data_IF_919105003557
#
_entry.id   IF_919105003557
#
_cell.length_a   1.000
_cell.length_b   1.000
_cell.length_c   1.000
_cell.angle_alpha   90.00
_cell.angle_beta   90.00
_cell.angle_gamma   90.00
#
_symmetry.space_group_name_H-M   'P 1'
#
loop_
_entity.id
_entity.type
_entity.pdbx_description
1 polymer ?
#
# COMPACT_ATOMS: atom_id res chain seq x y z
N UNK A 1 -23.18 -12.07 7.61
CA UNK A 1 -22.73 -10.72 8.08
C UNK A 1 -21.12 -10.41 7.36
N UNK A 2 -20.64 -10.32 5.96
CA UNK A 2 -19.56 -10.23 5.77
C UNK A 2 -19.12 -9.93 4.68
N UNK A 3 -20.17 -9.04 3.70
CA UNK A 3 -20.02 -8.60 2.35
C UNK A 3 -19.28 -7.27 2.45
N UNK A 4 -20.32 -6.49 3.23
CA UNK A 4 -20.26 -5.20 3.56
C UNK A 4 -18.57 -4.84 4.28
N UNK A 5 -18.01 -5.49 5.31
CA UNK A 5 -16.38 -5.60 5.97
C UNK A 5 -15.29 -5.63 4.72
N UNK A 6 -15.69 -6.93 3.41
CA UNK A 6 -14.99 -7.04 2.93
C UNK A 6 -14.76 -6.42 1.67
N UNK A 7 -16.54 -5.44 1.39
CA UNK A 7 -15.97 -4.42 0.20
C UNK A 7 -15.33 -3.32 0.53
N UNK A 8 -15.65 -2.84 2.29
CA UNK A 8 -14.72 -1.91 2.84
C UNK A 8 -13.42 -2.32 2.65
N UNK A 9 -12.62 -3.32 2.88
CA UNK A 9 -11.24 -4.28 2.70
C UNK A 9 -10.62 -3.60 1.48
N UNK A 10 -11.40 -4.04 0.48
CA UNK A 10 -11.29 -4.00 -1.28
C UNK A 10 -10.83 -2.93 -1.57
N UNK A 11 -11.63 -1.66 -1.00
CA UNK A 11 -11.81 0.06 -1.07
C UNK A 11 -10.63 0.22 -0.05
N UNK A 12 -10.38 -0.10 0.56
CA UNK A 12 -9.02 0.77 1.39
C UNK A 12 -7.88 0.01 0.84
N UNK A 13 -7.93 -1.14 0.69
CA UNK A 13 -6.27 -1.41 -0.38
C UNK A 13 -6.26 -0.80 -1.56
N UNK A 14 -7.24 -0.56 -2.17
CA UNK A 14 -7.10 -0.05 -3.62
C UNK A 14 -6.51 1.38 -3.51
N UNK A 15 -7.33 2.14 -2.36
CA UNK A 15 -6.79 3.74 -2.18
C UNK A 15 -5.51 3.58 -1.67
N UNK A 16 -4.48 2.80 -0.81
CA UNK A 16 -3.79 2.70 -0.23
C UNK A 16 -3.07 1.83 -1.53
N UNK A 17 -2.98 1.21 -2.23
CA UNK A 17 -2.23 0.66 -3.51
C UNK A 17 -1.99 2.05 -4.26
N UNK A 18 -3.19 2.72 -5.03
CA UNK A 18 -2.97 4.15 -5.57
C UNK A 18 -1.91 4.88 -5.26
N UNK A 19 -2.33 4.91 -3.95
CA UNK A 19 -1.49 6.03 -3.21
C UNK A 19 0.34 6.21 -3.39
N UNK A 20 0.57 4.68 -3.34
CA UNK A 20 2.12 3.99 -3.56
C UNK A 20 2.70 4.59 -4.83
N UNK A 21 0.97 4.35 -5.77
CA UNK A 21 1.84 4.55 -7.09
C UNK A 21 1.21 3.37 -7.90
N UNK A 22 0.92 2.27 -7.25
CA UNK A 22 0.14 0.96 -8.40
C UNK A 22 -0.78 1.66 -9.23
N UNK A 23 -0.65 1.20 -10.44
CA UNK A 23 -2.37 1.51 -11.26
C UNK A 23 -3.04 0.39 -11.14
N UNK A 24 -4.04 0.62 -11.70
CA UNK A 24 -5.51 -0.41 -11.25
C UNK A 24 -5.19 -1.80 -12.08
N UNK A 25 -4.19 -1.90 -13.03
CA UNK A 25 -3.54 -2.82 -13.74
C UNK A 25 -2.62 -3.30 -13.07
N UNK A 26 -1.80 -2.93 -12.25
CA UNK A 26 -0.70 -3.87 -11.68
C UNK A 26 -1.33 -4.19 -10.27
N UNK A 27 -2.30 -3.60 -9.93
CA UNK A 27 -2.88 -3.94 -8.74
C UNK A 27 -3.98 -5.78 -8.56
N UNK A 28 -4.11 -5.94 -10.07
CA UNK A 28 -4.19 -7.22 -10.05
C UNK A 28 -3.56 -8.17 -11.02
N UNK A 29 -2.43 -7.35 -10.58
CA UNK A 29 -0.64 -8.80 -11.46
C UNK A 29 -0.27 -9.71 -9.86
N UNK A 30 0.46 -10.55 -10.28
CA UNK A 30 1.07 -11.69 -9.12
C UNK A 30 1.95 -10.60 -8.71
N UNK A 31 2.78 -10.95 -7.47
CA UNK A 31 3.60 -10.21 -6.18
C UNK A 31 5.09 -10.52 -7.06
N UNK A 32 5.00 -11.74 -7.51
CA UNK A 32 6.42 -12.08 -8.48
C UNK A 32 6.69 -11.46 -9.39
N UNK A 33 5.85 -11.26 -10.17
CA UNK A 33 6.33 -9.70 -11.53
C UNK A 33 6.35 -8.31 -11.00
N UNK A 34 6.80 -8.15 -9.81
CA UNK A 34 7.34 -6.98 -9.53
C UNK A 34 8.98 -6.71 -9.00
N UNK A 35 9.65 -5.50 -9.40
CA UNK A 35 10.38 -5.62 -8.92
C UNK A 35 11.04 -5.08 -7.24
N UNK A 36 12.02 -5.42 -6.95
CA UNK A 36 12.53 -5.41 -5.22
C UNK A 36 11.67 -3.92 -4.70
N UNK A 37 11.83 -2.70 -5.36
CA UNK A 37 11.77 -1.76 -4.56
C UNK A 37 9.99 -1.79 -4.70
N UNK A 38 9.23 -2.39 -6.21
CA UNK A 38 7.72 -2.31 -6.16
C UNK A 38 7.28 -3.52 -5.29
N UNK A 39 8.60 -4.36 -4.56
CA UNK A 39 7.80 -5.32 -3.96
C UNK A 39 8.03 -4.40 -2.30
N UNK A 40 8.27 -3.75 -1.85
CA UNK A 40 9.05 -3.07 -0.84
C UNK A 40 7.63 -2.30 -0.67
N UNK A 41 7.52 -1.46 -1.59
CA UNK A 41 6.10 -0.52 -1.08
C UNK A 41 4.47 -1.67 -1.05
N UNK A 42 4.69 -2.80 -1.85
CA UNK A 42 3.59 -3.41 -1.62
C UNK A 42 3.64 -4.35 0.19
N UNK A 43 4.94 -4.52 0.78
CA UNK A 43 5.13 -4.55 1.93
C UNK A 43 4.42 -3.72 2.47
N UNK A 44 4.93 -2.03 2.31
CA UNK A 44 4.60 -0.96 3.32
C UNK A 44 2.97 -0.74 2.79
N UNK A 45 2.39 -1.74 2.03
CA UNK A 45 1.08 -1.42 2.00
C UNK A 45 0.10 -2.09 2.95
N UNK A 46 0.75 -3.71 2.84
CA UNK A 46 0.72 -4.51 3.94
C UNK A 46 0.72 -4.34 5.42
N UNK A 47 1.63 -3.65 5.26
CA UNK A 47 1.80 -2.73 6.55
C UNK A 47 0.78 -1.92 7.58
N UNK A 48 0.66 -1.03 6.27
CA UNK A 48 -0.37 0.28 7.02
C UNK A 48 -1.77 -0.30 6.86
N UNK A 49 -1.76 -1.16 5.95
CA UNK A 49 -3.87 -2.09 6.22
C UNK A 49 -3.78 -2.57 7.69
N UNK A 50 -2.84 -2.95 8.23
CA UNK A 50 -2.46 -3.68 9.68
C UNK A 50 -3.30 -2.21 10.77
N UNK A 51 -3.94 -2.65 11.57
CA UNK A 51 -4.28 -1.89 12.54
C UNK A 51 -3.22 -2.67 13.62
N UNK A 52 -2.22 -1.32 13.90
CA UNK A 52 -0.97 -1.33 14.75
C UNK A 52 -1.37 0.06 15.66
N UNK A 53 -1.01 0.03 17.15
CA UNK A 53 -0.94 1.16 17.92
C UNK A 53 0.37 1.72 17.68
N UNK A 54 1.40 1.07 17.05
CA UNK A 54 2.78 1.09 16.93
C UNK A 54 3.48 0.33 15.88
N UNK A 55 3.79 1.17 14.93
CA UNK A 55 4.37 0.77 13.91
C UNK A 55 6.24 1.24 13.57
N UNK A 56 6.60 0.44 13.47
CA UNK A 56 8.17 0.66 13.23
C UNK A 56 8.50 0.70 11.86
N UNK A 57 9.15 1.37 11.10
CA UNK A 57 9.21 1.30 9.88
C UNK A 57 10.90 1.38 9.36
N UNK A 58 11.51 0.51 8.80
CA UNK A 58 12.94 0.85 8.33
C UNK A 58 13.04 1.37 6.84
N UNK A 59 13.45 2.72 6.97
CA UNK A 59 13.67 3.23 5.34
C UNK A 59 12.48 3.50 4.64
N UNK A 60 11.02 3.67 5.21
CA UNK A 60 9.86 3.41 4.48
C UNK A 60 9.85 3.93 3.15
N UNK A 61 10.04 5.50 3.23
CA UNK A 61 10.53 6.41 2.16
C UNK A 61 11.07 5.64 1.10
N UNK A 62 12.31 5.03 1.21
CA UNK A 62 12.91 4.35 0.06
C UNK A 62 12.45 4.22 -0.69
N UNK A 63 12.54 3.84 -2.13
CA UNK A 63 11.80 3.85 -3.39
C UNK A 63 10.52 4.30 -3.80
N UNK A 64 10.05 5.03 -2.80
CA UNK A 64 8.98 6.24 -3.49
C UNK A 64 9.64 7.27 -4.07
N UNK A 65 8.73 7.77 -4.84
CA UNK A 65 8.95 9.22 -6.19
C UNK A 65 8.48 10.11 -4.34
N UNK A 66 8.54 11.34 -5.44
CA UNK A 66 7.91 12.50 -4.40
C UNK A 66 6.35 12.46 -3.99
N UNK A 67 5.77 12.03 -4.97
CA UNK A 67 4.14 12.21 -5.13
C UNK A 67 3.49 11.22 -3.97
N UNK A 68 4.35 9.51 -4.36
CA UNK A 68 4.06 8.94 -2.68
C UNK A 68 4.55 8.73 -1.62
N UNK A 69 5.66 9.57 -1.28
CA UNK A 69 6.26 10.10 -0.12
C UNK A 69 4.57 11.40 0.46
N UNK A 70 4.67 12.57 -0.53
CA UNK A 70 3.61 13.27 0.05
C UNK A 70 2.13 13.04 0.36
N UNK A 71 1.91 11.85 -0.66
CA UNK A 71 0.62 11.15 -0.25
C UNK A 71 0.73 10.03 1.26
N UNK A 72 1.85 9.61 1.37
CA UNK A 72 1.97 8.55 2.38
C UNK A 72 1.84 9.64 3.76
N UNK A 73 2.28 10.65 3.62
CA UNK A 73 2.24 11.50 5.13
C UNK A 73 1.20 12.20 5.70
N UNK A 74 0.24 12.54 4.37
CA UNK A 74 -1.26 12.48 4.19
C UNK A 74 -2.12 11.87 4.73
N UNK A 75 -1.83 10.59 4.24
CA UNK A 75 -2.22 9.41 4.92
C UNK A 75 -2.76 8.92 6.42
N UNK A 76 -0.64 9.16 7.22
CA UNK A 76 -0.66 8.71 8.07
C UNK A 76 -1.56 9.61 8.99
#
# INVERSE_FOLDING_TARGET
MNDIDGFRVSARAGQLLHGLGFTAKEQRQGVKTFSGGWRMRLNLACALMTRADLLLLDEPTNHLDLDAMVWLERWL
#
